data_IF_719942431948
#
_entry.id   IF_719942431948
#
_cell.length_a   1.000
_cell.length_b   1.000
_cell.length_c   1.000
_cell.angle_alpha   90.00
_cell.angle_beta   90.00
_cell.angle_gamma   90.00
#
_symmetry.space_group_name_H-M   'P 1'
#
loop_
_entity.id
_entity.type
_entity.pdbx_description
1 polymer ?
#
# COMPACT_ATOMS: atom_id res chain seq x y z
N UNK A 1 -15.97 5.19 8.22
CA UNK A 1 -15.10 4.50 7.75
C UNK A 1 -14.68 3.00 8.39
N UNK A 2 -14.57 1.89 7.15
CA UNK A 2 -14.43 0.52 7.80
C UNK A 2 -12.68 0.41 8.33
N UNK A 3 -12.80 0.32 9.81
CA UNK A 3 -11.40 0.42 10.02
C UNK A 3 -10.43 -1.11 9.29
N UNK A 4 -11.73 -2.07 9.17
CA UNK A 4 -11.18 -3.45 7.95
C UNK A 4 -10.09 -2.55 6.31
N UNK A 5 -11.26 -1.51 6.22
CA UNK A 5 -11.00 -1.37 4.63
C UNK A 5 -9.31 -0.78 4.97
N UNK A 6 -9.82 0.39 5.61
CA UNK A 6 -8.10 1.24 6.09
C UNK A 6 -7.04 0.00 6.43
N UNK A 7 -7.11 -0.75 7.06
CA UNK A 7 -6.08 -1.65 6.82
C UNK A 7 -5.88 -2.47 6.00
N UNK A 8 -6.99 -2.83 5.17
CA UNK A 8 -6.37 -3.29 3.49
C UNK A 8 -5.43 -2.45 2.70
N UNK A 9 -6.36 -1.55 2.55
CA UNK A 9 -5.75 0.01 1.94
C UNK A 9 -3.84 0.63 2.55
N UNK A 10 -3.66 -0.06 4.04
CA UNK A 10 -2.35 0.38 4.02
C UNK A 10 -1.78 -0.68 3.78
N UNK A 11 -2.15 -1.98 4.24
CA UNK A 11 -1.46 -3.26 3.34
C UNK A 11 -1.03 -3.26 1.98
N UNK A 12 -2.37 -2.94 1.06
CA UNK A 12 -1.99 -2.93 -0.34
C UNK A 12 -0.92 -1.93 -0.67
N UNK A 13 -0.83 -0.92 -0.21
CA UNK A 13 0.74 -0.02 -0.28
C UNK A 13 1.85 -0.17 0.20
N UNK A 14 2.03 -0.62 1.49
CA UNK A 14 3.41 -1.14 1.78
C UNK A 14 3.52 -2.29 1.34
N UNK A 15 2.86 -3.14 0.94
CA UNK A 15 3.06 -4.56 0.02
C UNK A 15 3.77 -4.33 -1.19
N UNK A 16 2.85 -3.47 -1.58
CA UNK A 16 3.72 -2.53 -2.90
C UNK A 16 4.23 -1.99 -3.22
N UNK A 17 4.76 -1.13 -1.90
CA UNK A 17 6.55 -0.70 -1.75
C UNK A 17 7.34 -1.30 -1.40
N UNK A 18 7.11 -2.49 -0.45
CA UNK A 18 8.08 -3.40 0.19
C UNK A 18 8.84 -4.58 -1.40
N UNK A 19 7.71 -4.71 -2.23
CA UNK A 19 7.97 -4.89 -3.43
C UNK A 19 8.75 -4.10 -4.71
N UNK A 20 8.55 -2.93 -4.47
CA UNK A 20 9.13 -2.23 -5.18
C UNK A 20 10.71 -1.88 -5.11
N UNK A 21 10.85 -1.63 -3.74
CA UNK A 21 12.45 -1.25 -2.73
C UNK A 21 13.02 -2.54 -3.22
N UNK A 22 12.37 -3.74 -2.79
CA UNK A 22 13.29 -4.55 -3.43
C UNK A 22 13.74 -4.98 -5.07
N UNK A 23 12.45 -4.55 -5.88
CA UNK A 23 13.30 -4.30 -7.21
C UNK A 23 14.32 -2.99 -7.56
N UNK A 24 14.35 -2.11 -6.62
CA UNK A 24 15.13 -0.85 -6.62
C UNK A 24 16.09 -1.38 -6.26
N UNK A 25 16.18 -2.05 -4.84
CA UNK A 25 17.78 -2.17 -5.09
C UNK A 25 18.61 -3.43 -5.62
N UNK A 26 17.67 -4.25 -6.40
CA UNK A 26 18.45 -5.15 -7.67
C UNK A 26 18.54 -4.23 -8.93
N UNK A 27 18.59 -2.85 -9.12
CA UNK A 27 18.49 -2.21 -10.39
C UNK A 27 19.32 -0.92 -10.33
N UNK A 28 19.98 -1.24 -11.46
CA UNK A 28 21.03 -0.06 -11.78
C UNK A 28 20.52 1.45 -12.42
N UNK A 29 21.22 2.40 -11.99
CA UNK A 29 20.29 3.44 -12.73
C UNK A 29 19.69 3.50 -14.04
N UNK A 30 20.95 3.04 -14.83
CA UNK A 30 20.52 3.02 -16.09
C UNK A 30 19.55 1.92 -16.44
N UNK A 31 19.59 0.63 -15.68
CA UNK A 31 18.29 0.13 -16.14
C UNK A 31 16.96 0.57 -15.79
N UNK A 32 16.51 1.32 -14.69
CA UNK A 32 15.44 2.17 -14.57
C UNK A 32 15.12 3.12 -15.30
N UNK A 33 16.18 4.04 -15.84
CA UNK A 33 16.27 4.93 -17.25
C UNK A 33 15.47 4.36 -18.35
N UNK A 34 15.88 2.55 -18.53
CA UNK A 34 15.74 2.09 -19.75
C UNK A 34 13.77 1.88 -19.21
N UNK A 35 13.53 1.16 -18.14
CA UNK A 35 12.64 0.42 -17.73
C UNK A 35 12.12 0.96 -16.28
N UNK A 36 11.80 2.12 -16.13
CA UNK A 36 11.27 2.76 -15.45
C UNK A 36 9.82 1.90 -14.46
N UNK A 37 10.14 1.38 -13.54
CA UNK A 37 9.61 1.35 -12.44
C UNK A 37 8.76 2.07 -11.33
N UNK A 38 7.33 1.62 -10.37
CA UNK A 38 6.58 2.23 -9.25
C UNK A 38 6.18 3.39 -10.00
N UNK A 39 5.59 3.80 -11.37
CA UNK A 39 4.99 4.61 -11.72
C UNK A 39 3.34 4.08 -11.39
N UNK A 40 2.97 2.97 -11.01
CA UNK A 40 1.50 3.30 -10.65
C UNK A 40 1.60 2.97 -9.31
N UNK A 41 2.21 3.95 -8.53
CA UNK A 41 2.24 4.24 -6.87
C UNK A 41 0.60 5.02 -6.83
N UNK A 42 0.52 6.03 -7.84
CA UNK A 42 -0.79 6.78 -7.90
C UNK A 42 -1.95 5.96 -7.31
N UNK A 43 -2.01 4.60 -8.39
CA UNK A 43 -3.67 4.31 -7.80
C UNK A 43 -3.38 3.43 -6.14
N UNK A 44 -2.32 3.48 -5.62
CA UNK A 44 -2.32 2.95 -3.97
C UNK A 44 -2.25 4.57 -3.34
N UNK A 45 -1.99 5.64 -3.71
CA UNK A 45 -2.25 6.82 -2.69
C UNK A 45 -3.43 6.81 -2.74
N UNK A 46 -4.31 6.94 -4.03
CA UNK A 46 -5.54 7.15 -4.07
C UNK A 46 -6.64 6.09 -3.34
N UNK A 47 -6.11 5.04 -3.30
CA UNK A 47 -6.67 4.16 -2.69
C UNK A 47 -6.59 4.49 -1.11
N UNK A 48 -5.54 4.63 -0.74
CA UNK A 48 -5.36 5.47 0.55
C UNK A 48 -6.04 6.49 1.09
N UNK A 49 -6.17 7.44 0.11
CA UNK A 49 -6.82 8.69 0.52
C UNK A 49 -8.38 7.99 0.46
N UNK A 50 -8.91 7.22 -0.12
CA UNK A 50 -10.40 6.35 0.01
C UNK A 50 -10.68 6.16 1.06
N UNK A 51 -10.02 5.42 1.58
CA UNK A 51 -10.40 4.24 2.72
C UNK A 51 -9.84 5.08 4.59
N UNK A 52 -8.77 5.94 4.16
CA UNK A 52 -7.87 6.87 5.65
C UNK A 52 -7.69 8.13 5.71
N UNK A 53 -7.86 8.75 6.82
CA UNK A 53 -7.77 10.75 6.68
C UNK A 53 -6.66 10.18 6.52
N UNK A 54 -6.36 11.84 5.88
CA UNK A 54 -5.47 12.27 5.44
C UNK A 54 -3.91 12.66 6.71
N UNK A 55 -4.32 13.08 7.73
CA UNK A 55 -3.18 12.68 9.12
C UNK A 55 -3.15 10.90 8.82
N UNK A 56 -3.57 9.90 8.41
CA UNK A 56 -3.38 8.24 8.50
C UNK A 56 -2.03 8.56 7.00
N UNK A 57 -2.60 8.80 6.00
CA UNK A 57 -2.45 9.04 4.73
C UNK A 57 -0.87 9.55 5.03
N UNK A 58 -0.92 10.79 5.41
CA UNK A 58 0.32 11.71 5.71
C UNK A 58 1.63 10.40 6.69
N UNK A 59 1.14 9.68 7.63
CA UNK A 59 1.95 8.75 8.33
C UNK A 59 2.44 7.43 7.52
N UNK A 60 1.47 6.90 6.85
CA UNK A 60 1.75 6.04 5.95
C UNK A 60 2.82 6.29 5.08
N UNK A 61 3.01 7.55 3.81
CA UNK A 61 4.15 7.86 3.66
C UNK A 61 4.62 8.31 4.12
N UNK A 62 5.48 8.82 5.16
CA UNK A 62 6.58 9.11 5.89
C UNK A 62 6.93 7.64 6.46
N UNK A 63 6.42 6.90 6.90
CA UNK A 63 6.89 6.01 8.18
C UNK A 63 6.61 4.47 7.19
N UNK A 64 6.41 4.56 5.88
CA UNK A 64 6.31 3.19 4.98
C UNK A 64 7.86 2.18 5.23
N UNK A 65 8.88 2.58 5.41
CA UNK A 65 10.02 1.44 5.31
C UNK A 65 9.66 1.01 7.11
N UNK A 66 10.14 1.74 7.93
CA UNK A 66 9.52 0.96 9.37
C UNK A 66 7.95 0.33 9.47
N UNK A 67 6.88 0.79 9.07
CA UNK A 67 6.04 0.14 8.81
C UNK A 67 5.81 -1.64 8.56
N UNK A 68 6.63 -0.98 7.02
CA UNK A 68 6.72 -2.76 6.48
C UNK A 68 8.05 -3.80 7.81
N UNK A 69 8.92 -3.17 8.00
CA UNK A 69 9.98 -4.06 8.89
C UNK A 69 8.87 -4.19 10.14
N UNK A 70 8.33 -3.56 10.29
CA UNK A 70 7.34 -3.76 11.89
C UNK A 70 6.26 -4.46 11.72
N UNK A 71 5.67 -4.96 10.43
CA UNK A 71 4.42 -5.52 10.30
C UNK A 71 4.94 -6.74 9.60
N UNK A 72 6.03 -6.75 8.92
CA UNK A 72 6.81 -8.01 8.25
C UNK A 72 5.66 -8.12 6.94
N UNK A 73 6.58 -8.46 5.62
CA UNK A 73 6.22 -8.99 4.24
C UNK A 73 5.18 -10.06 4.08
N UNK A 74 4.84 -11.02 5.05
CA UNK A 74 3.89 -12.00 5.31
C UNK A 74 2.73 -11.38 5.35
N UNK A 75 2.91 -10.74 6.36
CA UNK A 75 1.49 -10.24 6.90
C UNK A 75 0.83 -9.02 5.91
N UNK A 76 1.62 -8.27 5.44
CA UNK A 76 1.26 -6.88 4.51
C UNK A 76 0.48 -7.82 3.21
N UNK A 77 1.53 -9.10 2.78
CA UNK A 77 0.64 -9.34 1.29
C UNK A 77 -0.66 -10.19 1.33
N UNK A 78 -0.73 -10.97 3.21
CA UNK A 78 -1.93 -12.02 3.42
C UNK A 78 -3.24 -10.63 3.26
N UNK A 79 -2.89 -9.39 4.03
CA UNK A 79 -3.82 -8.38 4.51
C UNK A 79 -4.50 -7.86 2.68
N UNK A 80 -3.09 -7.49 2.00
CA UNK A 80 -3.57 -6.61 0.87
C UNK A 80 -4.34 -7.63 -0.07
N UNK A 81 -4.20 -8.51 0.12
CA UNK A 81 -5.67 -9.55 -0.70
C UNK A 81 -6.82 -10.08 -0.26
N UNK A 82 -7.02 -9.49 1.20
CA UNK A 82 -8.35 -9.55 1.47
C UNK A 82 -9.34 -8.39 0.12
N UNK A 83 -10.41 -9.19 0.23
CA UNK A 83 -11.68 -8.07 -0.50
C UNK A 83 -11.96 -6.73 0.51
N UNK A 84 -12.15 -6.03 -0.08
CA UNK A 84 -12.68 -4.92 0.83
C UNK A 84 -14.21 -5.30 1.37
N UNK A 85 -15.12 -4.82 2.77
CA UNK A 85 -16.09 -4.92 2.91
C UNK A 85 -16.66 -3.76 2.14
N UNK A 86 -17.50 -4.35 2.08
CA UNK A 86 -18.77 -3.37 0.86
C UNK A 86 -19.98 -3.25 2.05
N UNK A 87 -20.05 -1.73 2.03
CA UNK A 87 -21.52 -1.41 2.65
C UNK A 87 -22.30 -2.65 2.43
N UNK A 88 -22.55 -3.16 3.20
CA UNK A 88 -24.31 -4.21 3.43
C UNK A 88 -25.25 -3.38 3.21
N UNK A 89 -26.44 -2.41 2.45
CA UNK A 89 -27.16 -2.13 2.51
C UNK A 89 -28.16 -2.46 3.11
N UNK A 90 -28.28 -2.43 4.29
CA UNK A 90 -29.44 -2.45 5.14
C UNK A 90 -31.34 -2.19 5.11
N UNK A 91 -31.54 -2.41 3.72
CA UNK A 91 -32.79 -1.83 3.28
C UNK A 91 -33.02 -3.31 3.17
N UNK A 92 -34.02 -4.03 3.79
CA UNK A 92 -34.74 -5.44 3.65
C UNK A 92 -35.98 -4.91 4.86
#
# INVERSE_FOLDING_TARGET
MSKRNQTIAIARFLAYKAQLNAKMDAMTDEDYLKNPIGLDVGAYVEDLMKYCSEETVDIVLRQQDKLISRLGETFLFVTANMPYETEVSANA
#
